data_IF_123939537068
#
_entry.id   IF_123939537068
#
_cell.length_a   1.000
_cell.length_b   1.000
_cell.length_c   1.000
_cell.angle_alpha   90.00
_cell.angle_beta   90.00
_cell.angle_gamma   90.00
#
_symmetry.space_group_name_H-M   'P 1'
#
loop_
_entity.id
_entity.type
_entity.pdbx_description
1 polymer ?
#
# COMPACT_ATOMS: atom_id res chain seq x y z
N UNK A 1 3.83 27.32 -31.96
CA UNK A 1 3.23 28.32 -31.29
C UNK A 1 3.47 27.42 -30.01
N UNK A 2 3.75 28.39 -28.73
CA UNK A 2 3.82 28.22 -27.40
C UNK A 2 2.60 27.18 -26.78
N UNK A 3 2.96 25.74 -26.53
CA UNK A 3 1.91 24.89 -26.52
C UNK A 3 1.83 24.66 -24.74
N UNK A 4 1.64 26.04 -24.10
CA UNK A 4 1.04 26.33 -22.67
C UNK A 4 -0.13 25.93 -22.23
N UNK A 5 -0.09 25.01 -21.30
CA UNK A 5 -1.43 24.56 -20.58
C UNK A 5 -1.56 25.56 -19.24
N UNK A 6 -2.70 25.99 -19.13
CA UNK A 6 -3.08 26.57 -17.59
C UNK A 6 -3.82 25.95 -16.86
N UNK A 7 -3.93 25.58 -15.67
CA UNK A 7 -4.57 24.91 -15.10
C UNK A 7 -5.07 25.86 -13.64
N UNK A 8 -5.93 26.02 -13.77
CA UNK A 8 -6.64 27.17 -12.59
C UNK A 8 -6.76 26.21 -11.40
N UNK A 9 -6.39 25.98 -10.03
CA UNK A 9 -7.19 24.68 -8.97
C UNK A 9 -7.56 25.63 -7.54
N UNK A 10 -8.13 24.93 -6.68
CA UNK A 10 -8.55 25.19 -5.63
C UNK A 10 -7.85 24.10 -4.37
N UNK A 11 -7.26 24.37 -3.83
CA UNK A 11 -6.88 23.45 -2.56
C UNK A 11 -6.56 23.89 -1.52
N UNK A 12 -7.66 23.23 -0.51
CA UNK A 12 -7.46 23.82 1.28
C UNK A 12 -8.34 25.03 1.02
N UNK A 13 -9.15 25.52 0.24
CA UNK A 13 -9.65 27.14 0.33
C UNK A 13 -8.69 27.80 -0.46
N UNK A 14 -7.73 27.90 -0.70
CA UNK A 14 -6.73 28.87 -2.06
C UNK A 14 -7.08 28.17 -3.06
N UNK A 15 -6.65 29.48 -3.90
CA UNK A 15 -6.49 29.24 -5.29
C UNK A 15 -4.88 30.01 -5.82
N UNK A 16 -4.98 28.91 -6.74
CA UNK A 16 -3.86 28.61 -7.54
C UNK A 16 -3.90 28.43 -9.25
N UNK A 17 -2.11 28.40 -9.41
CA UNK A 17 -2.14 28.58 -10.73
C UNK A 17 -1.27 27.90 -11.06
N UNK A 18 -1.26 26.87 -12.21
CA UNK A 18 0.04 25.87 -13.22
C UNK A 18 -0.19 26.01 -14.48
N UNK A 19 0.73 26.51 -14.57
CA UNK A 19 1.52 26.85 -16.13
C UNK A 19 2.63 25.55 -16.43
N UNK A 20 1.68 24.60 -17.56
CA UNK A 20 2.17 23.54 -17.88
C UNK A 20 3.01 23.58 -19.61
N UNK A 21 4.48 23.92 -19.82
CA UNK A 21 4.79 23.82 -20.88
C UNK A 21 4.93 22.58 -22.02
N UNK A 22 3.71 22.38 -21.97
CA UNK A 22 3.82 20.89 -22.80
C UNK A 22 2.44 20.87 -23.70
N UNK A 23 2.40 20.18 -24.49
CA UNK A 23 0.97 20.00 -25.22
C UNK A 23 0.22 18.76 -24.60
N UNK A 24 -1.01 18.97 -24.68
CA UNK A 24 -1.80 18.17 -24.25
C UNK A 24 -1.66 16.46 -23.83
N UNK A 25 -1.41 16.20 -24.89
CA UNK A 25 -1.00 14.63 -25.28
C UNK A 25 -0.27 14.33 -24.52
N UNK A 26 0.89 15.59 -23.61
CA UNK A 26 2.40 15.55 -23.33
C UNK A 26 2.00 15.49 -21.36
N UNK A 27 1.19 15.35 -21.54
CA UNK A 27 0.59 15.65 -19.90
C UNK A 27 -0.35 14.65 -19.42
N UNK A 28 0.84 13.77 -18.13
CA UNK A 28 0.01 13.05 -17.62
C UNK A 28 -0.35 13.16 -16.49
N UNK A 29 -1.06 13.01 -16.02
CA UNK A 29 -2.15 12.77 -14.40
C UNK A 29 -0.89 12.66 -13.38
N UNK A 30 0.29 12.10 -13.78
CA UNK A 30 0.88 12.02 -12.03
C UNK A 30 2.25 12.91 -12.08
N UNK A 31 2.33 13.91 -13.75
CA UNK A 31 2.96 15.63 -14.07
C UNK A 31 2.05 16.55 -12.96
N UNK A 32 0.72 16.32 -13.68
CA UNK A 32 -0.18 17.00 -12.89
C UNK A 32 -0.16 17.19 -11.53
N UNK A 33 -0.28 15.98 -10.87
CA UNK A 33 -0.37 15.85 -9.34
C UNK A 33 0.88 16.45 -8.41
N UNK A 34 2.34 15.71 -9.06
CA UNK A 34 3.74 16.35 -8.94
C UNK A 34 3.65 17.74 -8.67
N UNK A 35 3.41 18.17 -9.32
CA UNK A 35 3.40 20.13 -10.27
C UNK A 35 2.21 20.54 -8.94
N UNK A 36 1.22 19.95 -8.92
CA UNK A 36 0.29 20.86 -7.30
C UNK A 36 1.20 20.34 -6.26
N UNK A 37 1.43 19.63 -6.17
CA UNK A 37 2.28 19.06 -4.61
C UNK A 37 3.39 20.11 -4.37
N UNK A 38 4.31 20.41 -5.86
CA UNK A 38 5.57 21.15 -5.24
C UNK A 38 4.54 22.28 -5.55
N UNK A 39 3.52 23.29 -6.08
CA UNK A 39 2.92 24.56 -5.96
C UNK A 39 2.75 24.42 -4.29
N UNK A 40 2.05 23.38 -4.11
CA UNK A 40 1.38 23.92 -2.37
C UNK A 40 2.47 23.39 -1.46
N UNK A 41 3.56 22.94 -1.79
CA UNK A 41 4.44 22.73 -0.43
C UNK A 41 3.88 20.95 0.06
N UNK A 42 3.31 20.40 -0.62
CA UNK A 42 3.16 19.08 0.02
C UNK A 42 4.77 17.88 -0.63
N UNK A 43 4.30 16.97 0.45
CA UNK A 43 5.24 15.87 -0.05
C UNK A 43 4.41 14.91 -0.41
N UNK A 44 4.76 14.41 -1.90
CA UNK A 44 4.15 13.54 -3.00
C UNK A 44 4.48 11.97 -2.07
N UNK A 45 4.88 11.99 -1.14
CA UNK A 45 5.00 10.10 -0.58
C UNK A 45 4.43 10.11 0.59
N UNK A 46 3.78 11.33 0.77
CA UNK A 46 2.96 11.45 2.85
C UNK A 46 1.76 11.51 1.95
N UNK A 47 1.05 12.07 0.65
CA UNK A 47 0.19 12.20 0.54
C UNK A 47 -0.83 11.83 -0.97
N UNK A 48 -1.76 11.71 -0.97
CA UNK A 48 -2.85 11.15 -2.34
C UNK A 48 -3.69 12.50 -2.30
N UNK A 49 -3.50 12.79 -3.80
CA UNK A 49 -4.77 13.65 -4.38
C UNK A 49 -5.77 13.59 -4.78
N UNK A 50 -6.73 14.09 -4.56
CA UNK A 50 -7.99 13.50 -5.22
C UNK A 50 -8.73 14.89 -6.47
N UNK A 51 -8.24 14.35 -7.55
CA UNK A 51 -8.78 15.70 -8.64
C UNK A 51 -9.88 14.71 -9.09
N UNK A 52 -10.81 17.03 -9.36
CA UNK A 52 -12.03 17.18 -9.85
C UNK A 52 -12.52 18.28 -10.03
N UNK A 53 -13.79 18.22 -10.77
CA UNK A 53 -14.16 19.42 -11.50
C UNK A 53 -15.11 19.36 -11.38
N UNK A 54 -16.51 20.77 -11.68
CA UNK A 54 -17.68 20.34 -11.98
C UNK A 54 -17.56 21.10 -14.01
N UNK A 55 -18.22 20.24 -14.57
CA UNK A 55 -17.90 20.24 -16.16
C UNK A 55 -18.45 21.39 -16.41
N UNK A 56 -18.30 22.31 -17.35
CA UNK A 56 -18.98 23.57 -18.03
C UNK A 56 -20.41 22.81 -18.95
N UNK A 57 -20.72 21.79 -18.34
CA UNK A 57 -22.45 21.59 -19.53
C UNK A 57 -23.86 21.85 -18.54
N UNK A 58 -24.18 22.76 -19.35
CA UNK A 58 -25.61 23.08 -18.85
C UNK A 58 -26.18 22.21 -18.35
N UNK A 59 -26.59 22.47 -17.19
CA UNK A 59 -27.52 22.32 -16.59
C UNK A 59 -27.18 20.59 -15.34
N UNK A 60 -25.33 20.99 -15.69
CA UNK A 60 -24.51 19.68 -14.14
C UNK A 60 -23.83 20.44 -13.37
N UNK A 61 -24.60 20.44 -12.18
CA UNK A 61 -23.66 20.99 -10.83
C UNK A 61 -22.37 19.58 -10.51
N UNK A 62 -22.87 18.43 -10.84
CA UNK A 62 -22.29 16.99 -10.67
C UNK A 62 -20.45 17.43 -10.86
N UNK A 63 -20.11 16.77 -9.22
CA UNK A 63 -18.44 16.60 -9.85
C UNK A 63 -17.60 15.47 -10.19
N UNK A 64 -17.20 16.03 -11.30
CA UNK A 64 -16.22 14.86 -12.00
C UNK A 64 -15.03 14.55 -11.44
N UNK A 65 -15.03 13.00 -10.98
CA UNK A 65 -13.52 13.00 -10.42
C UNK A 65 -12.55 12.34 -11.79
N UNK A 66 -11.29 12.84 -11.34
CA UNK A 66 -10.47 12.59 -12.20
C UNK A 66 -9.57 11.20 -11.86
N UNK A 67 -9.90 9.96 -12.78
CA UNK A 67 -9.14 8.89 -12.14
C UNK A 67 -8.13 8.36 -13.27
N UNK A 68 -8.25 8.52 -14.26
CA UNK A 68 -7.21 8.05 -15.12
C UNK A 68 -6.73 9.06 -16.10
N UNK A 69 -5.76 8.95 -16.80
CA UNK A 69 -5.45 9.90 -18.33
C UNK A 69 -6.22 10.18 -18.82
N UNK A 70 -7.26 9.29 -19.70
CA UNK A 70 -8.44 9.78 -20.30
C UNK A 70 -9.65 10.94 -19.89
N UNK A 71 -9.83 10.65 -18.46
CA UNK A 71 -10.64 11.63 -17.91
C UNK A 71 -9.79 13.45 -17.63
N UNK A 72 -8.10 13.06 -17.15
CA UNK A 72 -7.46 13.75 -17.67
C UNK A 72 -7.24 14.68 -18.81
N UNK A 73 -7.24 14.13 -20.46
CA UNK A 73 -7.41 14.33 -21.41
C UNK A 73 -8.63 15.37 -21.22
N UNK A 74 -9.54 14.52 -21.21
CA UNK A 74 -11.22 14.86 -21.23
C UNK A 74 -11.25 16.14 -20.52
N UNK A 75 -10.80 16.71 -19.24
CA UNK A 75 -10.40 18.02 -18.92
C UNK A 75 -10.35 19.04 -19.31
N UNK A 76 -8.88 19.03 -19.77
CA UNK A 76 -7.51 19.28 -20.36
C UNK A 76 -8.40 20.14 -22.11
N UNK A 77 -8.78 19.55 -22.57
CA UNK A 77 -9.84 19.73 -23.48
C UNK A 77 -10.74 20.00 -23.58
N UNK A 78 -11.65 20.10 -22.16
CA UNK A 78 -12.75 20.94 -22.15
C UNK A 78 -12.42 22.61 -21.94
N UNK A 79 -12.96 23.03 -23.15
CA UNK A 79 -13.02 24.54 -22.92
C UNK A 79 -14.19 24.90 -23.58
N UNK A 80 -15.13 25.96 -22.83
CA UNK A 80 -15.71 26.80 -23.34
C UNK A 80 -15.78 27.26 -24.95
N UNK A 81 -17.22 27.96 -25.68
CA UNK A 81 -16.92 28.86 -26.41
C UNK A 81 -16.12 30.15 -25.99
N UNK A 82 -15.67 30.56 -25.24
CA UNK A 82 -14.56 31.14 -24.98
C UNK A 82 -13.14 30.84 -24.00
N UNK A 83 -12.90 29.94 -24.93
CA UNK A 83 -11.98 29.35 -24.56
C UNK A 83 -12.06 29.13 -22.37
N UNK A 84 -12.74 28.89 -22.00
CA UNK A 84 -12.41 28.87 -20.27
C UNK A 84 -12.75 27.64 -19.98
N UNK A 85 -11.41 27.04 -19.12
CA UNK A 85 -11.64 26.43 -18.33
C UNK A 85 -11.98 25.52 -16.83
N UNK A 86 -12.92 25.16 -16.21
CA UNK A 86 -12.98 24.52 -15.28
C UNK A 86 -12.21 24.83 -14.50
N UNK A 87 -12.66 25.19 -12.70
CA UNK A 87 -12.07 25.59 -12.18
C UNK A 87 -11.16 23.57 -11.39
N UNK A 88 -10.09 23.34 -11.11
CA UNK A 88 -10.05 21.78 -10.51
C UNK A 88 -9.45 21.94 -9.47
N UNK A 89 -10.55 21.17 -8.56
CA UNK A 89 -10.67 21.04 -7.24
C UNK A 89 -9.69 19.68 -6.57
N UNK A 90 -9.14 20.15 -5.78
CA UNK A 90 -8.10 19.47 -5.47
C UNK A 90 -8.11 18.93 -3.78
N UNK A 91 -8.15 17.97 -3.39
CA UNK A 91 -8.61 17.41 -1.85
C UNK A 91 -7.09 16.31 -1.98
N UNK A 92 -6.70 17.02 -0.76
CA UNK A 92 -5.31 15.93 -0.10
C UNK A 92 -5.88 15.51 0.92
N UNK A 93 -5.42 14.34 0.88
CA UNK A 93 -5.90 12.73 2.05
C UNK A 93 -4.18 12.05 2.15
N UNK A 94 -3.69 12.62 3.37
CA UNK A 94 -2.83 12.13 4.09
C UNK A 94 -2.71 10.22 3.83
N UNK A 95 -1.53 10.16 3.48
CA UNK A 95 -1.25 8.76 4.01
C UNK A 95 -1.26 8.50 5.23
N UNK A 96 -2.09 7.89 5.83
CA UNK A 96 -1.78 7.08 7.31
C UNK A 96 -0.52 5.88 7.06
N UNK A 97 0.77 6.53 7.73
CA UNK A 97 1.95 5.09 7.62
C UNK A 97 1.40 4.23 8.97
N UNK A 98 0.75 3.15 8.96
CA UNK A 98 0.81 2.55 10.11
C UNK A 98 2.15 2.27 10.17
N UNK A 99 2.84 3.00 11.16
CA UNK A 99 4.06 2.56 12.27
C UNK A 99 4.25 1.39 12.65
N UNK A 100 5.47 0.55 12.15
CA UNK A 100 5.80 -0.41 12.91
C UNK A 100 5.95 -0.88 13.94
N UNK A 101 5.01 -0.75 14.73
CA UNK A 101 5.16 -1.30 16.62
C UNK A 101 5.44 -1.96 16.65
N UNK A 102 5.06 -3.42 16.19
CA UNK A 102 4.73 -4.65 16.76
C UNK A 102 5.97 -5.50 16.70
N UNK A 103 7.10 -4.73 16.63
CA UNK A 103 8.34 -5.75 16.55
C UNK A 103 9.89 -5.38 17.75
N UNK A 104 9.11 -4.95 18.90
CA UNK A 104 9.55 -4.89 19.76
C UNK A 104 8.89 -6.00 21.10
N UNK A 105 8.55 -6.88 21.04
CA UNK A 105 8.23 -8.22 21.89
C UNK A 105 9.42 -8.57 22.16
N UNK A 106 9.75 -8.00 23.92
CA UNK A 106 11.10 -8.73 24.25
C UNK A 106 11.56 -9.57 24.44
N UNK A 107 13.33 -10.09 24.05
CA UNK A 107 13.88 -10.87 24.49
C UNK A 107 13.92 -10.55 26.39
N UNK A 108 13.90 -11.87 26.95
CA UNK A 108 14.32 -11.51 28.38
C UNK A 108 15.91 -11.88 28.55
N UNK A 109 16.75 -11.29 28.26
CA UNK A 109 18.11 -10.99 28.74
C UNK A 109 18.20 -11.69 30.46
N UNK A 110 18.44 -12.74 30.41
CA UNK A 110 18.45 -13.16 32.07
C UNK A 110 19.76 -12.95 32.21
N UNK A 111 19.42 -11.35 33.18
CA UNK A 111 21.07 -11.13 33.79
C UNK A 111 22.08 -12.21 34.76
N UNK A 112 23.08 -12.49 34.88
CA UNK A 112 24.22 -12.87 35.51
C UNK A 112 23.50 -12.65 37.40
N UNK A 113 23.57 -13.85 37.84
CA UNK A 113 23.59 -13.73 39.21
C UNK A 113 25.01 -14.59 39.71
N UNK A 114 26.16 -14.17 40.18
CA UNK A 114 27.27 -14.67 40.87
C UNK A 114 27.29 -15.33 41.99
N UNK A 115 27.63 -16.44 41.92
CA UNK A 115 27.88 -17.43 43.28
C UNK A 115 29.27 -18.28 43.32
N UNK A 116 29.99 -18.34 43.60
CA UNK A 116 31.23 -19.34 43.29
C UNK A 116 31.49 -20.56 44.18
N UNK A 117 31.76 -22.01 43.70
CA UNK A 117 31.86 -22.82 44.25
C UNK A 117 32.89 -23.91 43.53
N UNK A 118 34.24 -23.76 43.66
CA UNK A 118 34.98 -25.02 43.13
C UNK A 118 34.38 -26.60 42.96
N UNK A 119 35.28 -26.75 41.70
CA UNK A 119 36.46 -27.74 41.41
C UNK A 119 35.87 -29.28 40.63
N UNK A 120 36.73 -30.04 40.24
CA UNK A 120 37.11 -31.18 39.09
C UNK A 120 35.89 -31.11 38.14
N UNK A 121 36.62 -32.00 37.51
CA UNK A 121 38.30 -32.73 36.42
C UNK A 121 37.15 -33.20 35.38
N UNK A 122 37.97 -33.20 34.29
CA UNK A 122 38.09 -34.53 33.25
C UNK A 122 36.70 -34.29 32.12
N UNK A 123 36.49 -34.45 31.06
CA UNK A 123 37.40 -34.72 29.62
C UNK A 123 36.28 -35.10 28.68
N UNK A 124 36.90 -34.80 27.45
CA UNK A 124 36.77 -35.20 26.45
C UNK A 124 35.18 -35.16 25.52
N UNK A 125 35.64 -34.31 24.72
CA UNK A 125 34.21 -34.26 23.34
C UNK A 125 34.35 -35.83 23.11
N UNK A 126 33.24 -37.00 22.88
CA UNK A 126 33.04 -37.38 21.68
C UNK A 126 31.85 -37.36 20.82
N UNK A 127 32.08 -37.49 19.46
CA UNK A 127 31.16 -37.68 18.73
C UNK A 127 30.58 -38.69 18.19
N UNK A 128 30.08 -39.68 18.91
CA UNK A 128 29.60 -41.22 18.12
C UNK A 128 28.10 -41.96 18.01
N UNK A 129 27.41 -41.88 16.82
CA UNK A 129 26.69 -42.26 17.04
C UNK A 129 26.51 -43.90 16.92
N UNK A 130 25.24 -45.14 16.79
CA UNK A 130 25.02 -46.13 16.90
C UNK A 130 24.60 -46.49 17.73
N UNK A 131 23.87 -47.09 18.75
CA UNK A 131 22.65 -48.11 17.75
C UNK A 131 21.17 -48.37 18.32
N UNK A 132 20.54 -48.56 17.64
CA UNK A 132 19.18 -49.04 17.45
C UNK A 132 19.09 -50.43 18.76
N UNK A 133 17.83 -50.03 20.02
CA UNK A 133 16.92 -51.34 19.52
C UNK A 133 16.20 -50.88 21.68
N UNK A 134 14.99 -50.67 21.14
CA UNK A 134 13.87 -51.44 22.15
C UNK A 134 13.87 -51.47 23.62
N UNK A 135 13.17 -50.38 23.92
CA UNK A 135 12.50 -50.96 25.16
C UNK A 135 10.86 -50.27 24.88
N UNK A 136 10.05 -51.17 25.18
CA UNK A 136 8.77 -50.56 24.38
C UNK A 136 8.10 -50.56 25.75
N UNK A 137 7.74 -49.06 26.22
CA UNK A 137 7.02 -49.06 27.36
C UNK A 137 5.28 -48.61 26.76
N UNK A 138 4.14 -49.13 27.33
CA UNK A 138 2.96 -49.34 27.15
C UNK A 138 2.30 -48.29 27.04
N UNK A 139 1.92 -48.05 25.58
CA UNK A 139 0.29 -47.56 25.67
C UNK A 139 -0.04 -47.33 24.18
N UNK A 140 0.02 -47.83 22.98
CA UNK A 140 -0.37 -47.99 21.88
C UNK A 140 -1.76 -49.20 21.27
N UNK A 141 -2.69 -48.85 20.76
CA UNK A 141 -3.69 -49.26 20.75
C UNK A 141 -3.72 -49.27 18.84
N UNK A 142 -3.64 -50.13 18.55
CA UNK A 142 -3.54 -50.05 16.88
C UNK A 142 -5.01 -50.62 16.52
N UNK A 143 -5.32 -50.58 15.56
CA UNK A 143 -6.28 -51.04 13.95
C UNK A 143 -7.47 -51.19 14.41
N UNK A 144 -8.88 -50.79 13.43
CA UNK A 144 -8.77 -51.07 12.13
C UNK A 144 -9.87 -49.98 10.99
N UNK A 145 -9.20 -49.63 9.79
CA UNK A 145 -9.07 -50.81 9.04
C UNK A 145 -9.80 -51.17 8.47
N UNK A 146 -10.61 -50.21 7.21
CA UNK A 146 -11.68 -50.97 6.31
C UNK A 146 -12.04 -50.09 5.19
N UNK A 147 -11.18 -50.11 3.95
CA UNK A 147 -12.01 -49.79 3.00
C UNK A 147 -13.23 -50.92 2.25
N UNK A 148 -14.63 -50.59 2.22
CA UNK A 148 -14.78 -50.87 0.81
C UNK A 148 -16.00 -50.05 0.10
N UNK A 149 -15.82 -49.93 -1.75
CA UNK A 149 -16.37 -49.40 -2.29
C UNK A 149 -18.15 -50.25 -2.31
N UNK A 150 -19.15 -49.16 -2.95
CA UNK A 150 -19.46 -49.62 -4.22
C UNK A 150 -21.23 -50.07 -3.57
N UNK A 151 -22.52 -49.06 -4.22
CA UNK A 151 -23.21 -49.10 -4.61
C UNK A 151 -24.76 -49.86 -4.16
N UNK A 152 -25.73 -49.28 -4.10
CA UNK A 152 -27.25 -49.22 -5.00
C UNK A 152 -27.97 -48.18 -4.76
N UNK A 153 -28.52 -48.77 -5.86
CA UNK A 153 -29.78 -47.51 -6.16
C UNK A 153 -31.21 -48.15 -5.28
N UNK A 154 -31.85 -47.12 -5.87
CA UNK A 154 -33.38 -47.30 -5.81
C UNK A 154 -34.08 -46.58 -4.37
N UNK A 155 -34.41 -45.43 -4.22
CA UNK A 155 -36.00 -45.09 -5.15
C UNK A 155 -36.50 -43.76 -5.34
#
# INVERSE_FOLDING_TARGET
MSHNVIIHFRCEGRMYCLVLKHAVEEIDLSMVEARICKKVGLDECNVKLKLSYIPLLVGSDEKFVICDEEDLCGYLLSLDKNNRRCILLVEVIERLELSEQLSRAGKPSSKRSSKAGKQNSVGMNYEVCHSNDDEIGDKAITRYGGDNQVNKQYE
#
